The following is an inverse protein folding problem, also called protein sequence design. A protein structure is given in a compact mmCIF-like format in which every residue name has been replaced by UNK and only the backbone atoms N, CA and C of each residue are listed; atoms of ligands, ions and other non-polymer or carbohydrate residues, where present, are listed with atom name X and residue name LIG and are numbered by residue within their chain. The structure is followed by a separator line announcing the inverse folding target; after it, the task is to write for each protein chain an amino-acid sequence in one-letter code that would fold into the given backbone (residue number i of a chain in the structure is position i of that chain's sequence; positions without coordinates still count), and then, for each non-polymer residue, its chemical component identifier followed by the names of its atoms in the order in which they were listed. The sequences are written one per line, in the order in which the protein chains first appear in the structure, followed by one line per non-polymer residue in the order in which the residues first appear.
data_IF_545088525626
#
_entry.id   IF_545088525626
#
_cell.length_a   1.000
_cell.length_b   1.000
_cell.length_c   1.000
_cell.angle_alpha   90.00
_cell.angle_beta   90.00
_cell.angle_gamma   90.00
#
_symmetry.space_group_name_H-M   'P 1'
#
loop_
_entity.id
_entity.type
_entity.pdbx_description
1 polymer ?
#
# COMPACT_ATOMS: atom_id res chain seq x y z
N UNK A 1 -2.21 16.96 -18.98
CA UNK A 1 -3.78 17.28 -18.29
C UNK A 1 -3.15 18.08 -17.01
N UNK A 2 -4.27 19.12 -16.41
CA UNK A 2 -4.33 19.81 -15.30
C UNK A 2 -4.37 18.78 -14.54
N UNK A 3 -3.37 18.59 -13.13
CA UNK A 3 -4.32 18.06 -12.00
C UNK A 3 -5.18 18.70 -11.36
N UNK A 4 -6.40 18.68 -11.21
CA UNK A 4 -7.48 19.89 -10.84
C UNK A 4 -7.69 19.48 -9.27
N UNK A 5 -6.67 18.73 -8.33
CA UNK A 5 -6.33 19.11 -7.26
C UNK A 5 -5.40 19.88 -6.68
N UNK A 6 -4.95 20.39 -7.79
CA UNK A 6 -3.82 21.62 -7.58
C UNK A 6 -4.42 23.39 -7.99
N UNK A 7 -6.04 23.03 -7.90
CA UNK A 7 -6.45 23.95 -8.64
C UNK A 7 -7.55 24.42 -7.85
N UNK A 8 -7.83 24.04 -6.50
CA UNK A 8 -8.74 24.54 -5.52
C UNK A 8 -7.71 24.90 -4.59
N UNK A 9 -8.12 25.99 -3.56
CA UNK A 9 -7.78 26.66 -2.61
C UNK A 9 -7.71 25.77 -1.85
N UNK A 10 -6.47 25.27 -0.82
CA UNK A 10 -6.10 24.11 0.14
C UNK A 10 -7.31 23.88 0.83
N UNK A 11 -7.76 22.79 0.76
CA UNK A 11 -8.23 22.15 2.55
C UNK A 11 -7.30 21.59 2.80
N UNK A 12 -7.15 22.31 4.31
CA UNK A 12 -5.85 21.88 5.24
C UNK A 12 -6.53 20.23 5.75
N UNK A 13 -7.12 19.58 5.70
CA UNK A 13 -7.64 18.50 6.18
C UNK A 13 -9.42 17.41 6.22
N UNK A 14 -9.02 16.43 6.33
CA UNK A 14 -10.22 15.54 5.68
C UNK A 14 -10.85 14.84 7.14
N UNK A 15 -9.88 15.42 8.34
CA UNK A 15 -10.34 15.01 9.78
C UNK A 15 -11.37 14.76 10.54
N UNK A 16 -12.40 15.22 10.19
CA UNK A 16 -13.84 15.77 10.61
C UNK A 16 -14.39 14.43 10.08
N UNK A 17 -14.26 14.15 8.42
CA UNK A 17 -14.84 13.21 8.05
C UNK A 17 -14.42 12.10 7.88
N UNK A 18 -13.04 11.86 7.96
CA UNK A 18 -12.58 10.21 8.43
C UNK A 18 -13.00 10.44 9.97
N UNK A 19 -13.14 10.91 10.85
CA UNK A 19 -13.75 10.87 12.29
C UNK A 19 -15.80 9.92 12.32
N UNK A 20 -15.92 10.63 11.02
CA UNK A 20 -17.24 10.45 10.97
C UNK A 20 -17.22 9.40 10.33
N UNK A 21 -16.95 8.77 9.50
CA UNK A 21 -16.64 7.88 8.64
C UNK A 21 -16.16 6.30 9.90
N UNK A 22 -15.74 6.75 10.38
CA UNK A 22 -14.95 6.03 11.61
C UNK A 22 -15.96 5.35 12.55
N UNK A 23 -16.68 6.33 13.23
CA UNK A 23 -18.35 5.97 13.84
C UNK A 23 -19.69 5.52 13.28
N UNK A 24 -19.35 5.67 11.65
CA UNK A 24 -20.17 5.06 10.79
C UNK A 24 -20.71 3.37 10.99
N UNK A 25 -21.87 3.18 11.85
CA UNK A 25 -21.80 1.91 11.89
C UNK A 25 -22.64 1.08 10.48
N UNK A 26 -23.31 1.71 9.86
CA UNK A 26 -24.20 1.59 9.02
C UNK A 26 -23.56 2.51 7.71
N UNK A 27 -22.81 1.67 6.89
CA UNK A 27 -21.91 1.83 5.30
C UNK A 27 -22.83 2.62 4.21
N UNK A 28 -24.29 2.52 4.79
CA UNK A 28 -25.01 3.05 3.53
C UNK A 28 -25.03 4.59 3.74
N UNK A 29 -24.71 4.98 5.24
CA UNK A 29 -24.90 6.45 5.79
C UNK A 29 -23.45 7.33 5.89
N UNK A 30 -22.46 6.85 5.02
CA UNK A 30 -21.21 6.98 4.81
C UNK A 30 -21.18 8.14 3.84
N UNK A 31 -21.35 8.68 3.48
CA UNK A 31 -22.24 9.79 1.92
C UNK A 31 -20.84 9.40 0.56
N UNK A 32 -20.02 8.76 0.69
CA UNK A 32 -18.91 7.90 -0.13
C UNK A 32 -18.64 6.92 0.65
N UNK A 33 -17.65 6.03 -0.20
CA UNK A 33 -16.49 5.24 0.68
C UNK A 33 -15.57 6.77 0.57
N UNK A 34 -14.68 7.16 2.16
CA UNK A 34 -13.63 8.19 2.01
C UNK A 34 -12.37 8.14 0.79
N UNK A 35 -12.51 6.87 0.49
CA UNK A 35 -11.26 7.03 -0.97
C UNK A 35 -11.87 7.36 -2.52
N UNK A 36 -13.46 7.75 -2.32
CA UNK A 36 -14.11 8.67 -3.08
C UNK A 36 -14.47 9.88 -2.68
N UNK A 37 -13.95 10.20 -1.64
CA UNK A 37 -14.18 11.97 -1.58
C UNK A 37 -13.39 12.97 -2.28
N UNK A 38 -12.12 12.75 -2.33
CA UNK A 38 -11.63 13.47 -3.49
C UNK A 38 -12.13 13.53 -4.77
N UNK A 39 -13.14 13.35 -5.25
CA UNK A 39 -13.69 12.97 -6.15
C UNK A 39 -15.07 13.91 -6.36
N UNK A 40 -15.62 13.93 -5.24
CA UNK A 40 -16.95 14.66 -5.23
C UNK A 40 -16.26 16.55 -4.99
N UNK A 41 -15.40 16.46 -4.33
CA UNK A 41 -15.09 18.02 -4.58
C UNK A 41 -14.25 18.04 -6.05
N UNK A 42 -13.96 17.30 -7.11
CA UNK A 42 -13.42 17.48 -8.66
C UNK A 42 -14.35 17.43 -9.45
N UNK A 43 -15.03 16.12 -9.09
CA UNK A 43 -15.88 15.64 -10.60
C UNK A 43 -17.30 15.46 -9.90
N UNK A 44 -18.18 16.12 -8.99
CA UNK A 44 -19.55 15.19 -8.75
C UNK A 44 -20.52 14.21 -9.40
N UNK A 45 -20.41 14.98 -11.24
CA UNK A 45 -21.52 14.36 -11.49
C UNK A 45 -20.78 13.38 -12.82
N UNK A 46 -20.00 13.21 -12.67
CA UNK A 46 -19.15 12.19 -13.87
C UNK A 46 -18.96 10.42 -13.42
N UNK A 47 -19.34 10.33 -12.00
CA UNK A 47 -19.70 8.65 -11.67
C UNK A 47 -20.85 8.73 -10.29
N UNK A 48 -21.35 9.32 -10.17
CA UNK A 48 -22.95 9.04 -9.59
C UNK A 48 -22.98 8.17 -8.66
N UNK A 49 -22.69 6.94 -9.18
CA UNK A 49 -22.63 5.24 -8.19
C UNK A 49 -21.55 5.11 -7.38
N UNK A 50 -20.62 5.77 -7.80
CA UNK A 50 -19.84 5.32 -6.81
C UNK A 50 -19.67 5.92 -5.04
N UNK A 51 -20.94 6.77 -5.41
CA UNK A 51 -21.57 7.53 -3.90
C UNK A 51 -21.76 6.48 -2.76
N UNK A 52 -22.94 5.20 -3.23
CA UNK A 52 -23.25 3.90 -3.06
C UNK A 52 -22.54 2.96 -2.60
N UNK A 53 -21.18 2.80 -3.17
CA UNK A 53 -20.33 1.93 -3.20
C UNK A 53 -19.90 1.70 -1.52
N UNK A 54 -20.10 0.00 -0.82
CA UNK A 54 -19.64 0.19 0.34
C UNK A 54 -18.14 -0.23 0.17
N UNK A 55 -17.72 -0.04 1.00
CA UNK A 55 -15.82 -0.03 1.19
C UNK A 55 -15.71 -1.68 1.80
N UNK A 56 -15.46 -2.26 0.68
CA UNK A 56 -15.24 -3.92 0.31
C UNK A 56 -14.01 -4.33 0.36
N UNK A 57 -13.12 -4.59 1.70
CA UNK A 57 -11.93 -5.15 1.32
C UNK A 57 -11.35 -6.25 0.43
N UNK A 58 -12.28 -6.95 0.31
CA UNK A 58 -12.44 -8.50 -0.31
C UNK A 58 -13.04 -8.18 -1.56
N UNK A 59 -12.52 -8.74 -2.50
CA UNK A 59 -13.03 -8.75 -4.61
C UNK A 59 -13.58 -10.56 -4.10
N UNK A 60 -14.36 -10.88 -4.29
CA UNK A 60 -14.83 -12.36 -4.82
C UNK A 60 -15.49 -12.40 -6.19
N UNK A 61 -16.10 -13.68 -6.56
CA UNK A 61 -16.39 -13.60 -7.79
C UNK A 61 -17.87 -13.01 -8.37
N UNK A 62 -18.78 -13.11 -7.09
CA UNK A 62 -19.93 -12.27 -6.98
C UNK A 62 -19.92 -10.61 -6.90
N UNK A 63 -18.48 -10.14 -6.72
CA UNK A 63 -18.10 -8.70 -6.53
C UNK A 63 -18.28 -8.16 -8.32
N UNK A 64 -19.69 -7.02 -7.97
CA UNK A 64 -19.56 -6.20 -9.68
C UNK A 64 -19.29 -5.63 -10.34
N UNK A 65 -18.63 -6.16 -11.96
CA UNK A 65 -18.09 -6.19 -12.85
C UNK A 65 -18.38 -5.41 -14.34
N UNK A 66 -17.74 -4.92 -14.57
CA UNK A 66 -17.97 -3.59 -15.89
C UNK A 66 -17.03 -4.23 -16.79
N UNK A 67 -17.41 -3.76 -18.22
CA UNK A 67 -16.59 -4.02 -19.52
C UNK A 67 -14.98 -2.95 -19.09
N UNK A 68 -14.12 -3.39 -19.33
CA UNK A 68 -12.71 -2.91 -19.53
C UNK A 68 -12.72 -2.05 -20.47
N UNK A 69 -12.60 -0.52 -20.28
CA UNK A 69 -12.42 0.28 -21.34
C UNK A 69 -11.13 1.04 -20.69
N UNK A 70 -10.12 1.51 -21.72
CA UNK A 70 -9.44 2.44 -21.50
C UNK A 70 -9.78 4.08 -21.69
N UNK A 71 -9.61 4.70 -20.51
CA UNK A 71 -10.08 5.93 -20.38
C UNK A 71 -8.62 7.07 -20.84
N UNK A 72 -9.79 7.46 -21.98
CA UNK A 72 -9.35 8.78 -22.60
C UNK A 72 -9.20 10.16 -22.14
N UNK A 73 -8.30 10.79 -21.98
CA UNK A 73 -9.07 12.50 -21.06
C UNK A 73 -10.00 12.39 -19.75
N UNK A 74 -9.68 11.09 -19.55
CA UNK A 74 -10.59 11.35 -18.10
C UNK A 74 -10.16 11.81 -16.97
N UNK A 75 -10.89 12.66 -16.14
CA UNK A 75 -10.28 13.16 -14.78
C UNK A 75 -10.20 11.53 -14.38
N UNK A 76 -8.76 12.20 -13.17
CA UNK A 76 -8.24 10.96 -12.30
C UNK A 76 -8.97 11.52 -11.00
N UNK A 77 -9.59 10.22 -10.33
CA UNK A 77 -10.49 10.78 -9.00
C UNK A 77 -9.11 10.64 -8.17
N UNK A 78 -8.46 10.10 -8.18
CA UNK A 78 -7.24 9.77 -7.20
C UNK A 78 -5.89 10.30 -7.71
N UNK A 79 -5.23 11.33 -6.43
CA UNK A 79 -3.89 11.35 -6.51
C UNK A 79 -3.15 10.09 -6.69
N UNK A 80 -2.04 9.89 -7.41
CA UNK A 80 -1.14 8.83 -7.19
C UNK A 80 -0.31 8.50 -5.69
N UNK A 81 -0.95 8.00 -4.84
CA UNK A 81 0.09 7.94 -3.49
C UNK A 81 0.29 6.74 -3.11
N UNK A 82 1.58 6.19 -4.63
CA UNK A 82 1.27 4.77 -4.57
C UNK A 82 2.32 4.19 -3.14
N UNK A 83 3.33 5.34 -2.48
CA UNK A 83 3.93 4.55 -1.28
C UNK A 83 2.79 4.74 0.26
N UNK A 84 2.03 5.40 0.10
CA UNK A 84 0.89 5.54 1.09
C UNK A 84 -0.35 4.18 0.88
N UNK A 85 -0.71 4.06 -0.51
CA UNK A 85 -0.72 2.60 -0.78
C UNK A 85 -0.35 1.39 -0.23
N UNK A 86 0.91 1.11 -0.73
CA UNK A 86 1.51 -0.11 0.13
C UNK A 86 1.60 0.44 1.29
N UNK A 87 2.04 1.43 1.82
CA UNK A 87 2.20 1.64 3.66
C UNK A 87 0.82 0.86 4.31
N UNK A 88 -0.69 1.39 3.74
CA UNK A 88 -1.69 1.09 4.66
C UNK A 88 -2.04 -0.75 4.15
N UNK A 89 -1.66 -1.36 3.16
CA UNK A 89 -1.70 -2.54 3.18
C UNK A 89 -1.12 -3.28 3.76
N UNK A 90 0.29 -2.83 4.05
CA UNK A 90 1.40 -3.43 5.05
C UNK A 90 0.92 -3.08 6.66
N UNK A 91 0.39 -2.59 6.69
CA UNK A 91 -0.07 -2.02 8.23
C UNK A 91 -0.94 -2.84 8.14
N UNK A 92 -2.25 -3.11 7.47
CA UNK A 92 -2.88 -4.01 7.83
C UNK A 92 -2.71 -5.25 7.46
N UNK A 93 -2.03 -6.03 6.91
CA UNK A 93 -1.19 -7.13 7.07
C UNK A 93 -0.82 -7.52 8.47
N UNK A 94 0.34 -6.34 9.03
CA UNK A 94 1.08 -6.63 10.16
C UNK A 94 -0.02 -6.79 11.27
N UNK A 95 -0.66 -5.66 11.45
CA UNK A 95 -1.66 -5.85 12.17
C UNK A 95 -2.27 -7.32 12.53
N UNK A 96 -2.78 -7.98 11.45
CA UNK A 96 -3.48 -8.93 11.51
C UNK A 96 -2.30 -10.24 12.18
N UNK A 97 -1.32 -10.51 11.04
CA UNK A 97 -0.34 -11.53 11.21
C UNK A 97 0.93 -11.42 11.99
N UNK A 98 1.18 -10.23 12.50
CA UNK A 98 2.85 -10.01 13.32
C UNK A 98 2.57 -11.06 14.65
N UNK A 99 1.57 -10.82 15.26
CA UNK A 99 1.69 -11.92 16.47
C UNK A 99 1.76 -13.52 15.89
N UNK A 100 1.89 -14.38 14.94
CA UNK A 100 2.13 -15.42 14.34
C UNK A 100 3.24 -16.10 13.78
N UNK A 101 4.78 -14.83 13.81
CA UNK A 101 5.63 -14.73 13.13
C UNK A 101 6.62 -13.40 13.83
N UNK A 102 7.78 -14.26 13.98
CA UNK A 102 9.22 -13.09 14.41
C UNK A 102 9.69 -12.27 12.84
N UNK A 103 9.64 -12.96 12.04
CA UNK A 103 10.19 -12.19 11.01
C UNK A 103 9.45 -11.84 9.67
N UNK A 104 9.53 -10.89 8.85
CA UNK A 104 8.84 -10.64 8.00
C UNK A 104 10.08 -10.43 6.43
N UNK A 105 9.68 -11.20 5.46
CA UNK A 105 10.65 -11.19 4.04
C UNK A 105 9.91 -10.43 3.12
N UNK A 106 10.74 -9.27 2.51
CA UNK A 106 9.60 -8.32 1.79
C UNK A 106 10.25 -8.34 0.17
N UNK A 107 10.20 -9.15 -0.70
CA UNK A 107 10.57 -9.02 -2.00
C UNK A 107 9.98 -7.67 -2.82
N UNK A 108 11.00 -6.97 -3.37
CA UNK A 108 10.81 -5.96 -4.28
C UNK A 108 10.58 -4.92 -3.28
N UNK A 109 12.00 -4.35 -2.16
CA UNK A 109 10.99 -3.38 -1.26
C UNK A 109 11.43 -2.28 -1.48
N UNK A 110 12.53 -1.68 -2.20
CA UNK A 110 12.79 -0.42 -2.62
C UNK A 110 11.89 0.39 -3.34
N UNK A 111 11.78 1.95 -2.94
CA UNK A 111 13.12 2.71 -2.37
C UNK A 111 13.00 2.25 -0.25
N UNK A 112 11.74 1.84 -0.48
CA UNK A 112 11.67 1.47 1.22
C UNK A 112 11.27 2.23 1.73
N UNK A 113 11.23 3.38 2.04
CA UNK A 113 10.85 4.66 2.68
C UNK A 113 9.94 4.60 3.75
N UNK A 114 8.64 3.71 3.78
CA UNK A 114 7.72 3.76 4.68
C UNK A 114 8.46 2.16 5.52
N UNK A 115 9.11 1.18 5.04
CA UNK A 115 9.44 0.20 5.78
C UNK A 115 10.22 0.98 6.98
N UNK A 116 10.88 1.92 7.54
CA UNK A 116 11.52 2.39 8.76
C UNK A 116 10.23 2.97 9.69
N UNK A 117 9.00 3.22 8.79
CA UNK A 117 7.79 3.67 9.64
C UNK A 117 7.07 2.27 10.37
N UNK A 118 6.65 1.03 9.28
CA UNK A 118 6.62 -0.30 9.90
C UNK A 118 7.10 -0.66 10.74
N UNK A 119 8.45 -1.26 11.10
CA UNK A 119 9.41 -1.47 12.06
C UNK A 119 9.14 -0.54 13.09
N UNK A 120 9.09 0.58 13.51
CA UNK A 120 8.74 1.52 14.47
C UNK A 120 7.36 0.96 15.27
N UNK A 121 6.46 0.58 14.20
CA UNK A 121 5.12 0.25 14.97
C UNK A 121 5.13 -1.59 15.38
N UNK A 122 5.80 -2.06 14.83
CA UNK A 122 6.37 -3.02 14.81
C UNK A 122 7.50 -3.90 15.66
N UNK A 123 8.33 -3.22 17.26
CA UNK A 123 9.81 -3.28 16.98
C UNK A 123 10.15 -5.38 16.95
N UNK A 124 8.87 -5.64 17.26
CA UNK A 124 9.31 -7.26 17.94
C UNK A 124 9.71 -7.89 16.48
N UNK A 125 9.21 -7.99 14.95
CA UNK A 125 9.65 -8.38 14.02
C UNK A 125 10.38 -7.96 13.05
N UNK A 126 11.66 -8.80 12.98
CA UNK A 126 12.40 -8.58 12.27
C UNK A 126 12.18 -8.65 10.36
N UNK A 127 12.42 -7.57 10.07
CA UNK A 127 12.27 -7.36 8.49
C UNK A 127 13.47 -7.66 7.69
N UNK A 128 13.25 -8.32 6.89
CA UNK A 128 14.66 -8.57 5.66
C UNK A 128 13.85 -7.90 4.42
N UNK A 129 14.42 -6.44 3.97
CA UNK A 129 14.11 -6.04 2.69
C UNK A 129 14.90 -6.47 1.46
N UNK A 130 14.34 -6.79 0.30
CA UNK A 130 15.04 -7.60 -0.60
C UNK A 130 15.01 -6.62 -2.20
N UNK A 131 16.12 -6.02 -2.71
CA UNK A 131 15.56 -5.71 -4.39
C UNK A 131 16.62 -5.28 -4.57
N UNK A 132 16.84 -5.31 -5.85
CA UNK A 132 18.15 -4.62 -6.85
C UNK A 132 18.49 -3.10 -6.82
N UNK A 133 17.11 -2.19 -6.14
CA UNK A 133 17.50 -0.88 -6.60
C UNK A 133 17.89 -0.38 -5.53
N UNK A 134 18.50 0.65 -5.36
CA UNK A 134 18.85 1.20 -4.06
C UNK A 134 18.21 1.90 -3.54
N UNK A 135 18.03 1.44 -1.51
CA UNK A 135 17.46 2.13 -0.90
C UNK A 135 17.38 3.37 -0.05
N UNK A 136 16.04 4.06 0.56
CA UNK A 136 15.82 5.30 0.77
C UNK A 136 17.04 5.46 1.85
N UNK A 137 17.25 6.84 2.08
CA UNK A 137 18.18 6.46 3.44
C UNK A 137 17.60 6.56 5.15
N UNK A 138 16.16 6.72 5.14
CA UNK A 138 15.16 5.88 6.07
C UNK A 138 15.67 4.43 6.53
N UNK A 139 15.77 3.48 5.03
CA UNK A 139 16.07 2.37 5.57
C UNK A 139 17.02 1.60 5.20
N UNK A 140 18.39 2.23 5.88
CA UNK A 140 19.73 2.05 5.86
C UNK A 140 19.95 2.74 7.05
N UNK A 141 21.18 2.28 7.76
CA UNK A 141 21.96 2.63 8.67
C UNK A 141 23.03 4.13 8.49
N UNK A 142 22.53 5.27 9.43
CA UNK A 142 22.42 4.95 10.41
C UNK A 142 20.82 5.56 10.80
N UNK A 143 20.13 5.77 9.78
CA UNK A 143 18.74 6.41 10.60
C UNK A 143 17.90 5.39 10.39
N UNK A 144 17.98 3.67 9.75
CA UNK A 144 17.14 2.36 9.91
C UNK A 144 16.61 1.99 11.30
N UNK A 145 15.95 1.74 11.46
CA UNK A 145 15.42 1.03 12.32
C UNK A 145 16.29 -0.27 12.92
N UNK A 146 16.87 -0.83 14.27
CA UNK A 146 17.46 -1.60 14.29
C UNK A 146 16.88 -3.33 14.22
N UNK A 147 15.53 -3.31 13.83
CA UNK A 147 15.27 -4.76 13.54
C UNK A 147 14.33 -4.09 12.09
N UNK A 148 15.28 -3.17 10.92
CA UNK A 148 14.94 -3.98 9.67
C UNK A 148 16.25 -3.61 8.68
N UNK A 149 16.48 -5.15 8.03
CA UNK A 149 17.78 -4.93 7.32
C UNK A 149 17.77 -5.04 5.88
N UNK A 150 18.29 -4.41 5.26
CA UNK A 150 17.71 -4.10 3.42
C UNK A 150 19.36 -5.26 2.81
N UNK A 151 18.40 -5.88 2.00
CA UNK A 151 19.73 -6.51 0.97
C UNK A 151 19.33 -6.03 -0.44
N UNK A 152 20.34 -5.29 -0.73
CA UNK A 152 20.50 -4.28 -2.32
C UNK A 152 20.58 -5.61 -3.08
N UNK A 153 20.05 -6.74 -3.32
CA UNK A 153 20.12 -7.80 -4.41
C UNK A 153 18.92 -8.23 -4.52
N UNK A 154 18.62 -9.04 -5.85
CA UNK A 154 17.73 -9.73 -6.25
C UNK A 154 17.14 -10.75 -5.27
N UNK A 155 15.78 -11.21 -4.98
CA UNK A 155 15.45 -12.17 -4.35
C UNK A 155 15.44 -13.21 -5.17
N UNK A 156 16.34 -14.35 -4.78
CA UNK A 156 15.88 -15.68 -5.84
C UNK A 156 15.34 -16.77 -5.03
N UNK A 157 15.23 -18.07 -5.85
CA UNK A 157 14.55 -18.72 -5.74
C UNK A 157 15.57 -19.67 -4.49
N UNK A 158 17.01 -19.19 -4.51
CA UNK A 158 17.82 -19.89 -4.01
C UNK A 158 18.30 -19.16 -2.60
N UNK A 159 17.85 -17.64 -1.92
CA UNK A 159 17.69 -16.84 -0.90
C UNK A 159 16.21 -17.61 -0.37
N UNK A 160 14.75 -17.87 -1.11
CA UNK A 160 14.08 -18.28 -0.49
C UNK A 160 14.08 -20.06 -0.13
N UNK A 161 14.60 -20.68 -0.25
CA UNK A 161 14.82 -21.96 -0.22
C UNK A 161 16.03 -21.79 1.10
N UNK A 162 17.16 -21.07 1.01
CA UNK A 162 17.70 -20.79 2.32
C UNK A 162 16.95 -20.19 3.67
N UNK A 163 16.22 -19.32 3.40
CA UNK A 163 15.11 -18.42 4.36
C UNK A 163 14.78 -19.65 4.72
N UNK A 164 13.53 -20.25 4.23
CA UNK A 164 12.99 -21.52 4.50
C UNK A 164 13.63 -22.48 5.20
N UNK A 165 14.88 -22.88 4.70
CA UNK A 165 15.40 -23.60 5.42
C UNK A 165 16.20 -23.55 7.26
N UNK A 166 16.00 -22.15 7.20
CA UNK A 166 16.48 -21.68 8.34
C UNK A 166 15.46 -20.97 9.67
N UNK A 167 13.67 -21.45 8.98
CA UNK A 167 12.74 -21.26 9.85
C UNK A 167 12.54 -21.95 10.39
N UNK A 168 12.60 -21.89 11.92
CA UNK A 168 11.71 -22.43 13.01
C UNK A 168 11.04 -22.20 13.14
N UNK A 169 10.00 -20.88 12.79
CA UNK A 169 8.83 -20.43 12.89
C UNK A 169 8.24 -19.90 11.50
N UNK A 170 6.73 -20.02 11.99
CA UNK A 170 6.05 -18.93 10.44
C UNK A 170 6.68 -17.55 9.95
N UNK A 171 6.95 -17.16 8.87
CA UNK A 171 6.99 -16.24 8.10
C UNK A 171 6.28 -15.47 7.27
N UNK A 172 6.10 -14.15 7.86
CA UNK A 172 5.32 -13.27 6.68
C UNK A 172 6.18 -12.76 5.77
N UNK A 173 5.34 -12.71 4.36
CA UNK A 173 5.91 -12.68 3.07
C UNK A 173 5.02 -11.76 2.64
N UNK A 174 6.02 -10.57 1.59
CA UNK A 174 5.15 -9.57 0.62
C UNK A 174 6.00 -9.20 -0.24
N UNK A 175 5.45 -9.44 -1.36
CA UNK A 175 6.04 -9.27 -2.72
C UNK A 175 5.58 -8.30 -3.25
N UNK A 176 6.54 -7.30 -3.70
CA UNK A 176 5.97 -5.90 -4.94
C UNK A 176 6.38 -5.79 -5.99
N UNK A 177 7.33 -7.14 -6.08
CA UNK A 177 8.19 -7.39 -7.76
C UNK A 177 7.31 -6.85 -8.75
N UNK A 178 7.23 -5.68 -9.55
CA UNK A 178 6.82 -5.45 -10.87
C UNK A 178 7.02 -5.74 -11.83
N UNK A 179 8.47 -6.81 -12.12
CA UNK A 179 8.71 -7.18 -13.54
C UNK A 179 9.48 -8.31 -13.54
N UNK A 180 9.41 -9.39 -13.73
CA UNK A 180 10.07 -10.67 -13.71
C UNK A 180 11.66 -10.61 -14.83
N UNK A 181 11.43 -9.87 -15.66
CA UNK A 181 12.03 -9.80 -16.32
C UNK A 181 12.89 -8.74 -16.79
N UNK A 182 14.58 -8.89 -16.00
CA UNK A 182 15.43 -8.27 -15.17
C UNK A 182 16.71 -8.32 -16.64
N UNK A 183 15.83 -9.19 -17.71
CA UNK A 183 16.92 -9.43 -19.12
C UNK A 183 16.62 -8.02 -19.76
N UNK A 184 15.70 -7.28 -19.89
CA UNK A 184 15.35 -6.43 -20.65
C UNK A 184 15.65 -5.03 -20.86
N UNK A 185 16.75 -4.42 -19.65
CA UNK A 185 17.25 -3.43 -19.17
C UNK A 185 18.71 -3.46 -19.72
N UNK A 186 18.96 -3.55 -21.21
CA UNK A 186 20.60 -3.64 -21.41
C UNK A 186 20.29 -2.46 -23.04
#
# INVERSE_FOLDING_TARGET
PLNLARAAGSRNSWAAEFALAIRCEDPTQALANPHTWQRIDLCPSEFPELDRLPLQQVLTDSSPQRPYRERKNEAKSTVHWGQRKLCLAELEFLTQFASEASRLVYAGAAPGDHLAFLCRLFPEIQVDGYDPRPFSASAVPPLAPPNLRVHQVCFTDEVARQIASEADAPILFVSDIRTADWQSDK
#
